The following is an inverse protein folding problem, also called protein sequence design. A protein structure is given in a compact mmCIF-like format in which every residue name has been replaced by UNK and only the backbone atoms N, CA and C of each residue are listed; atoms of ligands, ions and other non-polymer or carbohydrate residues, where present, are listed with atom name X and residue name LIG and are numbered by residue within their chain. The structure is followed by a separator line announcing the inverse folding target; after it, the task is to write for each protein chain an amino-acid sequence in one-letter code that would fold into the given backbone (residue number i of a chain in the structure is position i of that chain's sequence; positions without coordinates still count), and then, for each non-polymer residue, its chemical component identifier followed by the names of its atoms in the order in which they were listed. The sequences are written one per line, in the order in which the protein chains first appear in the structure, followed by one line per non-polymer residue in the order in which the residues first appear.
data_IF_662216281313
#
_entry.id   IF_662216281313
#
_cell.length_a   1.000
_cell.length_b   1.000
_cell.length_c   1.000
_cell.angle_alpha   90.00
_cell.angle_beta   90.00
_cell.angle_gamma   90.00
#
_symmetry.space_group_name_H-M   'P 1'
#
loop_
_entity.id
_entity.type
_entity.pdbx_description
1 polymer ?
#
# COMPACT_ATOMS: atom_id res chain seq x y z
N UNK A 1 -0.39 -28.10 55.85
CA UNK A 1 0.78 -26.83 55.37
C UNK A 1 0.86 -27.12 53.87
N UNK A 2 0.07 -26.74 52.66
CA UNK A 2 0.29 -26.70 51.56
C UNK A 2 1.36 -25.28 51.13
N UNK A 3 2.76 -26.06 51.08
CA UNK A 3 3.75 -24.96 50.82
C UNK A 3 3.32 -24.85 49.37
N UNK A 4 3.08 -23.67 48.37
CA UNK A 4 2.32 -23.53 46.58
C UNK A 4 4.09 -23.40 45.91
N UNK A 5 4.51 -24.53 45.37
CA UNK A 5 5.66 -24.07 44.68
C UNK A 5 5.29 -22.82 43.55
N UNK A 6 5.61 -21.97 43.76
CA UNK A 6 6.16 -20.56 43.21
C UNK A 6 6.76 -20.90 42.10
N UNK A 7 5.89 -20.91 41.00
CA UNK A 7 6.96 -20.79 39.69
C UNK A 7 7.47 -19.57 39.02
N UNK A 8 8.38 -20.10 39.12
CA UNK A 8 10.06 -19.39 38.60
C UNK A 8 9.29 -18.18 37.19
N UNK A 9 9.57 -16.83 37.37
CA UNK A 9 8.75 -15.91 36.89
C UNK A 9 9.87 -15.53 35.65
N UNK A 10 10.70 -16.21 34.99
CA UNK A 10 11.43 -16.41 34.22
C UNK A 10 11.68 -17.27 32.92
N UNK A 11 9.98 -17.53 32.77
CA UNK A 11 9.69 -18.60 31.20
C UNK A 11 9.80 -17.42 30.38
N UNK A 12 11.48 -17.76 29.70
CA UNK A 12 10.86 -17.43 28.04
C UNK A 12 10.57 -16.12 27.53
N UNK A 13 11.67 -15.29 27.32
CA UNK A 13 11.75 -14.04 26.75
C UNK A 13 12.91 -14.69 25.59
N UNK A 14 11.64 -15.28 24.56
CA UNK A 14 12.67 -15.45 23.58
C UNK A 14 12.36 -14.05 22.43
N UNK A 15 13.59 -13.47 21.99
CA UNK A 15 13.61 -12.57 21.34
C UNK A 15 12.71 -12.70 19.70
N UNK A 16 11.77 -12.10 19.93
CA UNK A 16 10.15 -11.20 19.18
C UNK A 16 10.90 -12.60 18.07
N UNK A 17 10.75 -13.94 17.96
CA UNK A 17 10.79 -14.55 16.65
C UNK A 17 9.26 -14.93 16.32
N UNK A 18 8.77 -14.90 15.01
CA UNK A 18 7.37 -14.37 14.15
C UNK A 18 6.83 -16.05 14.36
N UNK A 19 5.90 -16.34 15.04
CA UNK A 19 5.48 -17.79 15.24
C UNK A 19 4.28 -17.25 13.88
N UNK A 20 4.53 -18.60 13.00
CA UNK A 20 3.32 -18.63 11.97
C UNK A 20 2.68 -20.04 12.34
N UNK A 21 1.49 -19.96 12.20
CA UNK A 21 0.67 -20.98 12.21
C UNK A 21 -0.12 -21.27 10.66
N UNK A 22 0.51 -22.48 10.74
CA UNK A 22 -0.33 -22.68 9.32
C UNK A 22 -0.92 -23.99 9.17
N UNK A 23 -1.89 -24.24 7.85
CA UNK A 23 -2.59 -25.29 8.07
C UNK A 23 -2.17 -26.65 6.91
N UNK A 24 -0.63 -26.38 6.41
CA UNK A 24 0.52 -26.93 5.92
C UNK A 24 0.67 -28.46 6.70
N UNK A 25 0.48 -29.38 6.46
CA UNK A 25 0.80 -30.43 7.10
C UNK A 25 2.29 -31.06 6.56
N UNK A 26 2.60 -31.12 5.77
CA UNK A 26 3.93 -31.81 5.48
C UNK A 26 5.43 -30.43 5.06
N UNK A 27 6.21 -31.03 6.35
CA UNK A 27 7.08 -30.11 6.67
C UNK A 27 8.54 -30.04 5.68
N UNK A 28 8.56 -31.78 4.87
CA UNK A 28 9.58 -31.56 4.34
C UNK A 28 9.01 -30.96 2.97
N UNK A 29 7.67 -30.96 2.11
CA UNK A 29 7.42 -30.13 1.09
C UNK A 29 7.22 -28.64 1.62
N UNK A 30 7.17 -27.95 2.48
CA UNK A 30 6.91 -26.88 3.36
C UNK A 30 7.85 -26.42 3.96
N UNK A 31 9.03 -26.14 3.56
CA UNK A 31 10.18 -25.78 4.84
C UNK A 31 9.69 -24.48 5.79
N UNK A 32 9.72 -24.58 7.11
CA UNK A 32 9.67 -23.41 7.38
C UNK A 32 10.22 -21.95 7.14
N UNK A 33 11.24 -22.39 6.73
CA UNK A 33 12.45 -20.92 6.19
C UNK A 33 11.58 -20.60 5.02
N UNK A 34 10.71 -21.02 3.64
CA UNK A 34 10.13 -20.53 2.54
C UNK A 34 8.84 -20.17 3.50
N UNK A 35 8.03 -20.61 4.44
CA UNK A 35 6.74 -19.89 4.93
C UNK A 35 6.96 -18.28 5.64
N UNK A 36 8.20 -18.70 6.15
CA UNK A 36 8.58 -17.32 7.15
C UNK A 36 8.62 -16.43 5.84
N UNK A 37 9.40 -16.56 5.00
CA UNK A 37 9.89 -15.61 3.71
C UNK A 37 8.50 -15.18 3.33
N UNK A 38 7.39 -16.20 3.06
CA UNK A 38 6.43 -15.82 2.10
C UNK A 38 5.17 -15.39 3.29
N UNK A 39 5.20 -15.48 4.76
CA UNK A 39 4.69 -14.53 5.58
C UNK A 39 5.38 -13.46 5.93
N UNK A 40 6.59 -13.04 5.65
CA UNK A 40 7.19 -11.61 5.59
C UNK A 40 6.72 -10.67 4.12
N UNK A 41 6.96 -11.48 3.08
CA UNK A 41 6.04 -10.65 2.16
C UNK A 41 4.45 -10.79 2.18
N UNK A 42 3.76 -11.03 2.53
CA UNK A 42 2.28 -10.66 2.73
C UNK A 42 2.50 -9.31 3.72
N UNK A 43 3.23 -9.09 4.73
CA UNK A 43 2.95 -7.97 5.76
C UNK A 43 3.61 -6.59 4.57
N UNK A 44 4.57 -6.95 3.53
CA UNK A 44 5.21 -5.49 2.97
C UNK A 44 4.34 -5.43 1.83
N UNK A 45 3.85 -6.47 1.16
CA UNK A 45 2.29 -6.76 0.04
C UNK A 45 1.03 -5.85 0.58
N UNK A 46 0.43 -6.15 1.67
CA UNK A 46 -0.35 -5.86 1.99
C UNK A 46 -0.51 -4.61 2.80
N UNK A 47 0.22 -4.02 3.54
CA UNK A 47 0.57 -2.82 3.91
C UNK A 47 1.13 -1.24 3.20
N UNK A 48 2.11 -2.34 2.08
CA UNK A 48 2.30 -0.70 0.74
C UNK A 48 0.79 -0.74 -0.18
N UNK A 49 0.37 -2.45 -0.34
CA UNK A 49 -1.11 -1.80 -1.15
C UNK A 49 -2.13 -1.13 -0.45
N UNK A 50 -2.29 -1.32 0.74
CA UNK A 50 -2.83 -0.21 1.62
C UNK A 50 -2.71 1.50 1.71
N UNK A 51 -1.53 1.22 1.66
CA UNK A 51 -0.85 2.50 1.42
C UNK A 51 -1.23 3.39 0.36
N UNK A 52 -1.03 2.48 -1.05
CA UNK A 52 -1.34 2.95 -2.13
C UNK A 52 -2.84 3.76 -2.57
N UNK A 53 -3.52 2.57 -1.75
CA UNK A 53 -5.24 3.02 -1.92
C UNK A 53 -5.51 4.59 -0.90
N UNK A 54 -4.58 4.33 0.16
CA UNK A 54 -4.76 5.42 1.28
C UNK A 54 -4.28 6.61 0.67
N UNK A 55 -2.93 6.34 0.50
CA UNK A 55 -2.18 8.02 0.13
C UNK A 55 -1.65 7.85 -1.23
N UNK A 56 -1.63 6.95 -2.17
CA UNK A 56 -0.83 7.51 -3.22
C UNK A 56 -2.50 7.89 -4.09
N UNK A 57 -3.45 6.82 -3.95
CA UNK A 57 -4.76 7.30 -5.07
C UNK A 57 -5.58 8.01 -4.12
N UNK A 58 -5.14 9.07 -2.61
CA UNK A 58 -5.57 9.42 -2.27
C UNK A 58 -7.32 9.11 -1.41
N UNK A 59 -7.82 7.65 -1.13
CA UNK A 59 -8.14 7.54 -0.69
C UNK A 59 -8.96 7.88 0.89
N UNK A 60 -8.12 8.44 1.61
CA UNK A 60 -7.87 8.86 2.82
C UNK A 60 -8.48 9.55 2.75
N UNK A 61 -9.38 10.94 1.91
CA UNK A 61 -9.88 12.16 2.21
C UNK A 61 -11.65 11.92 1.28
N UNK A 62 -12.28 11.10 1.09
CA UNK A 62 -13.31 11.11 0.65
C UNK A 62 -14.50 11.82 0.87
N UNK A 63 -15.12 12.53 -0.39
CA UNK A 63 -15.70 13.51 -1.05
C UNK A 63 -17.10 13.35 -0.39
N UNK A 64 -17.58 12.41 -0.59
CA UNK A 64 -19.33 11.85 -0.41
C UNK A 64 -19.84 12.35 1.05
N UNK A 65 -20.60 12.60 1.14
CA UNK A 65 -21.43 12.77 2.62
C UNK A 65 -22.59 11.66 3.14
N UNK A 66 -23.26 11.07 2.20
CA UNK A 66 -24.09 9.88 2.77
C UNK A 66 -23.23 8.57 2.70
N UNK A 67 -23.57 7.52 3.11
CA UNK A 67 -23.14 6.13 3.32
C UNK A 67 -23.36 5.59 2.24
N UNK A 68 -24.29 5.79 1.49
CA UNK A 68 -24.42 5.02 0.03
C UNK A 68 -23.33 5.43 -0.84
N UNK A 69 -23.37 6.95 -1.07
CA UNK A 69 -22.28 7.32 -1.75
C UNK A 69 -20.48 7.31 -1.50
N UNK A 70 -20.19 6.88 -0.14
CA UNK A 70 -18.75 6.68 0.21
C UNK A 70 -18.52 5.43 0.00
N UNK A 71 -20.47 4.48 0.09
CA UNK A 71 -19.78 2.82 -0.66
C UNK A 71 -19.18 2.90 -1.97
N UNK A 72 -19.87 4.10 -3.04
CA UNK A 72 -19.42 4.56 -4.22
C UNK A 72 -18.44 4.59 -4.29
N UNK A 73 -17.86 5.44 -3.37
CA UNK A 73 -16.46 6.15 -3.63
C UNK A 73 -15.55 4.87 -3.70
N UNK A 74 -15.66 4.65 -2.65
CA UNK A 74 -14.78 3.72 -2.03
C UNK A 74 -14.36 2.22 -3.24
N UNK A 75 -15.39 2.15 -3.75
CA UNK A 75 -15.14 1.22 -4.93
C UNK A 75 -14.62 1.85 -6.11
N UNK A 76 -14.60 3.03 -6.69
CA UNK A 76 -14.39 3.80 -7.74
C UNK A 76 -12.61 3.40 -7.33
N UNK A 77 -12.01 4.10 -5.92
CA UNK A 77 -10.95 3.55 -5.58
C UNK A 77 -10.56 2.66 -5.64
N UNK A 78 -10.99 1.35 -5.54
CA UNK A 78 -10.31 -0.32 -5.73
C UNK A 78 -10.53 -0.30 -6.91
N UNK A 79 -11.64 0.06 -7.66
CA UNK A 79 -11.13 0.01 -9.56
C UNK A 79 -9.95 0.38 -10.01
N UNK A 80 -10.01 2.31 -9.63
CA UNK A 80 -8.87 2.59 -10.45
C UNK A 80 -7.60 1.71 -9.69
N UNK A 81 -7.05 1.19 -8.61
CA UNK A 81 -6.19 0.43 -8.35
C UNK A 81 -5.95 -0.63 -9.06
N UNK A 82 -7.04 -1.30 -9.03
CA UNK A 82 -7.04 -2.75 -9.72
C UNK A 82 -7.03 -2.79 -11.45
N UNK A 83 -7.09 -1.18 -11.71
CA UNK A 83 -7.23 -1.33 -13.36
C UNK A 83 -5.40 -0.94 -13.28
N UNK A 84 -4.25 -0.07 -12.82
CA UNK A 84 -3.31 0.09 -12.49
C UNK A 84 -2.46 -0.74 -12.27
N UNK A 85 -2.62 -2.04 -11.51
CA UNK A 85 -2.82 -3.07 -10.88
C UNK A 85 -2.15 -4.14 -12.22
N UNK A 86 -3.44 -3.69 -13.23
CA UNK A 86 -3.53 -5.05 -13.96
C UNK A 86 -2.79 -4.21 -15.45
N UNK A 87 -2.60 -3.08 -15.47
CA UNK A 87 -1.50 -2.25 -16.42
C UNK A 87 -0.04 -2.69 -15.50
N UNK A 88 0.23 -2.59 -14.63
CA UNK A 88 1.36 -2.93 -14.10
C UNK A 88 1.73 -4.50 -13.79
N UNK A 89 1.47 -5.74 -14.14
CA UNK A 89 1.10 -7.19 -14.68
C UNK A 89 1.18 -7.30 -15.94
N UNK A 90 0.43 -6.44 -16.56
CA UNK A 90 0.82 -6.28 -18.43
C UNK A 90 2.63 -6.18 -18.74
N UNK A 91 2.90 -5.45 -17.63
CA UNK A 91 4.12 -4.79 -17.76
C UNK A 91 5.45 -5.15 -17.43
N UNK A 92 5.29 -6.70 -16.20
CA UNK A 92 5.45 -7.34 -15.68
C UNK A 92 6.82 -8.54 -16.13
N UNK A 93 6.12 -9.00 -17.05
CA UNK A 93 6.92 -10.04 -18.44
C UNK A 93 8.35 -9.42 -18.96
N UNK A 94 8.25 -8.04 -19.00
CA UNK A 94 9.40 -6.91 -19.61
C UNK A 94 10.53 -6.75 -18.62
N UNK A 95 10.32 -7.00 -17.11
CA UNK A 95 11.06 -6.95 -15.93
C UNK A 95 11.28 -8.54 -15.18
N UNK A 96 11.21 -9.26 -16.33
CA UNK A 96 11.43 -11.26 -15.62
C UNK A 96 10.60 -11.16 -14.10
N UNK A 97 9.16 -10.31 -14.29
CA UNK A 97 8.34 -10.76 -13.40
C UNK A 97 8.84 -10.03 -11.96
N UNK A 98 9.48 -9.00 -11.24
CA UNK A 98 9.97 -8.32 -10.69
C UNK A 98 8.59 -7.71 -10.27
N UNK A 99 7.55 -7.73 -9.91
CA UNK A 99 6.89 -6.79 -9.44
C UNK A 99 6.74 -6.07 -8.42
N UNK A 100 7.71 -6.34 -7.49
CA UNK A 100 7.76 -5.17 -6.58
C UNK A 100 9.07 -3.88 -7.01
N UNK A 101 9.23 -4.10 -7.99
CA UNK A 101 10.24 -2.58 -8.56
C UNK A 101 9.33 -1.94 -9.40
N UNK A 102 7.82 -2.48 -9.77
CA UNK A 102 7.22 -1.63 -10.47
C UNK A 102 6.77 -0.66 -9.21
N UNK A 103 6.85 0.75 -9.70
CA UNK A 103 6.28 1.88 -9.09
C UNK A 103 5.13 2.00 -9.21
N UNK A 104 3.71 2.32 -8.70
CA UNK A 104 2.04 2.62 -9.08
C UNK A 104 1.70 4.29 -9.29
N UNK A 105 2.67 4.73 -8.62
CA UNK A 105 2.47 6.03 -8.71
C UNK A 105 3.02 6.56 -9.90
N UNK A 106 4.21 5.80 -10.16
CA UNK A 106 4.93 6.05 -11.74
C UNK A 106 3.61 5.39 -12.97
N UNK A 107 3.10 4.78 -12.60
CA UNK A 107 2.13 3.87 -13.60
C UNK A 107 1.36 5.08 -13.83
N UNK A 108 0.54 5.60 -12.46
CA UNK A 108 -0.46 6.63 -12.65
C UNK A 108 -0.43 7.92 -12.99
N UNK A 109 0.96 8.22 -13.19
CA UNK A 109 1.40 9.14 -13.97
C UNK A 109 1.79 9.04 -15.54
N UNK A 110 2.22 7.84 -15.75
CA UNK A 110 2.22 7.92 -16.86
C UNK A 110 0.90 7.31 -17.47
N UNK A 111 0.51 6.45 -16.97
CA UNK A 111 -1.27 6.05 -17.43
C UNK A 111 -1.91 7.25 -17.99
N UNK A 112 -2.19 8.36 -16.77
CA UNK A 112 -3.35 9.87 -17.16
C UNK A 112 -2.52 10.54 -17.83
N UNK A 113 -1.29 10.71 -18.40
CA UNK A 113 -0.57 11.45 -19.23
C UNK A 113 -0.72 11.10 -20.69
N UNK A 114 -1.15 9.56 -20.91
CA UNK A 114 -1.26 8.83 -22.05
C UNK A 114 -2.83 8.57 -22.23
N UNK A 115 -3.76 8.67 -20.83
CA UNK A 115 -4.60 8.61 -21.22
C UNK A 115 -5.84 8.95 -22.66
N UNK A 116 -5.83 10.12 -22.74
CA UNK A 116 -6.17 10.94 -23.59
C UNK A 116 -6.10 10.25 -24.60
N UNK A 117 -5.02 10.47 -25.33
CA UNK A 117 -4.31 9.43 -26.48
C UNK A 117 -5.02 8.22 -26.84
N UNK A 118 -4.84 7.36 -25.68
CA UNK A 118 -5.26 6.21 -25.81
C UNK A 118 -6.35 6.23 -26.04
N UNK A 119 -7.79 7.13 -25.78
CA UNK A 119 -9.23 7.04 -25.79
C UNK A 119 -9.43 7.67 -27.25
N UNK A 120 -8.78 8.43 -27.92
CA UNK A 120 -9.01 9.20 -28.80
C UNK A 120 -8.44 8.61 -30.09
N UNK A 121 -7.38 7.86 -30.25
CA UNK A 121 -6.64 7.45 -31.44
C UNK A 121 -7.38 6.34 -31.85
N UNK A 122 -6.82 5.91 -33.21
CA UNK A 122 -6.87 4.45 -33.86
C UNK A 122 -6.79 2.94 -33.40
N UNK A 123 -6.97 2.35 -33.68
CA UNK A 123 -6.66 1.27 -32.89
C UNK A 123 -5.14 0.64 -33.03
N UNK A 124 -4.83 0.36 -34.41
CA UNK A 124 -2.84 0.62 -34.57
C UNK A 124 -2.58 1.35 -33.76
N UNK A 125 -2.56 2.80 -33.86
CA UNK A 125 -2.12 3.60 -32.66
C UNK A 125 -2.31 3.10 -31.64
N UNK A 126 -3.28 3.13 -30.91
CA UNK A 126 -3.76 2.54 -29.35
C UNK A 126 -2.74 1.42 -29.24
N UNK A 127 -2.29 0.54 -30.07
CA UNK A 127 -1.96 -0.51 -29.66
C UNK A 127 -0.65 -0.46 -29.26
N UNK A 128 0.27 1.07 -30.23
CA UNK A 128 1.83 0.94 -30.26
C UNK A 128 2.30 2.00 -28.99
N UNK A 129 0.60 2.65 -28.75
CA UNK A 129 0.84 3.61 -27.38
C UNK A 129 0.98 3.07 -26.29
N UNK A 130 -0.11 1.71 -26.15
CA UNK A 130 -0.05 1.40 -25.02
C UNK A 130 1.37 0.12 -24.91
N UNK A 131 2.25 0.05 -25.90
CA UNK A 131 3.18 -1.20 -25.65
C UNK A 131 4.68 0.24 -25.38
N UNK A 132 4.40 1.51 -25.49
CA UNK A 132 4.92 2.43 -25.09
C UNK A 132 5.24 2.43 -23.42
N UNK A 133 3.91 2.60 -23.45
CA UNK A 133 3.43 2.94 -21.71
C UNK A 133 3.72 1.62 -20.82
N UNK A 134 3.95 0.39 -21.47
CA UNK A 134 4.58 -0.51 -21.05
C UNK A 134 6.24 -0.77 -20.70
N UNK A 135 6.66 -0.29 -21.68
CA UNK A 135 8.40 0.15 -21.52
C UNK A 135 8.68 0.99 -20.66
N UNK A 136 8.49 2.17 -21.02
CA UNK A 136 7.86 3.51 -19.70
C UNK A 136 7.69 2.69 -18.66
N UNK A 137 7.17 2.16 -18.60
CA UNK A 137 6.65 1.66 -16.74
C UNK A 137 7.83 0.80 -15.98
N UNK A 138 8.56 0.38 -16.87
CA UNK A 138 9.59 -0.98 -16.37
C UNK A 138 10.97 -0.10 -16.59
N UNK A 139 10.95 1.03 -17.25
CA UNK A 139 12.03 1.88 -17.38
C UNK A 139 12.30 2.38 -16.13
N UNK A 140 11.31 3.49 -15.27
CA UNK A 140 10.76 3.98 -13.94
C UNK A 140 10.49 2.61 -12.61
N UNK A 141 11.76 2.09 -12.93
CA UNK A 141 11.82 0.86 -11.35
C UNK A 141 12.21 1.65 -10.17
N UNK A 142 11.37 0.81 -8.96
CA UNK A 142 12.05 1.45 -7.61
C UNK A 142 12.87 0.52 -7.29
N UNK A 143 13.90 1.12 -6.74
CA UNK A 143 14.80 0.67 -6.09
C UNK A 143 14.94 -0.02 -4.54
N UNK A 144 15.64 -1.60 -4.44
CA UNK A 144 15.26 -1.95 -3.74
C UNK A 144 16.19 -1.73 -2.55
N UNK A 145 15.32 -1.53 -0.89
CA UNK A 145 16.06 -1.18 0.14
C UNK A 145 15.97 -1.70 1.21
N UNK A 146 16.65 -2.93 1.43
CA UNK A 146 16.63 -3.84 2.21
C UNK A 146 16.71 -3.79 3.68
N UNK A 147 15.67 -3.97 4.30
CA UNK A 147 16.18 -3.60 6.25
C UNK A 147 16.13 -2.68 6.43
N UNK A 148 14.89 -2.27 5.69
CA UNK A 148 14.53 -0.61 6.37
C UNK A 148 13.72 -0.35 7.94
N UNK A 149 14.48 0.14 8.87
CA UNK A 149 13.86 0.35 10.05
C UNK A 149 14.33 1.49 10.47
N UNK A 150 13.47 2.46 10.02
CA UNK A 150 12.93 4.01 10.17
C UNK A 150 12.21 4.22 11.55
N UNK A 151 12.68 5.22 12.64
CA UNK A 151 12.06 5.52 13.82
C UNK A 151 10.48 5.80 13.28
N UNK A 152 9.49 5.60 13.98
CA UNK A 152 8.35 6.48 13.86
C UNK A 152 8.05 7.77 14.37
N UNK A 153 8.79 8.91 14.13
CA UNK A 153 8.86 9.96 14.31
C UNK A 153 8.73 11.22 13.22
N UNK A 154 8.00 12.36 13.86
CA UNK A 154 8.01 13.19 12.52
C UNK A 154 9.54 13.93 13.13
N UNK A 155 10.04 14.02 11.68
CA UNK A 155 11.43 14.94 11.75
C UNK A 155 11.08 16.32 11.77
N UNK A 156 9.90 17.17 11.77
CA UNK A 156 10.05 18.15 11.51
C UNK A 156 9.30 18.71 12.46
N UNK A 157 9.61 20.13 13.09
CA UNK A 157 8.50 20.41 14.12
C UNK A 157 7.23 20.85 13.47
N UNK A 158 6.46 20.21 14.51
CA UNK A 158 4.92 20.52 14.29
C UNK A 158 4.96 22.47 14.18
N UNK A 159 3.79 22.53 13.15
CA UNK A 159 3.30 24.11 12.87
C UNK A 159 2.56 24.21 14.05
N UNK A 160 3.22 25.28 15.14
CA UNK A 160 2.28 26.01 16.00
C UNK A 160 0.68 25.99 16.21
N UNK A 161 0.08 26.07 15.54
CA UNK A 161 -1.29 26.43 15.13
C UNK A 161 -2.28 24.98 15.75
N UNK A 162 -3.22 25.38 16.29
CA UNK A 162 -4.20 24.11 16.78
C UNK A 162 -4.93 23.97 15.57
N UNK A 163 -5.03 22.43 15.99
CA UNK A 163 -6.35 21.71 15.01
C UNK A 163 -7.57 22.57 14.91
N UNK A 164 -8.16 22.51 13.80
CA UNK A 164 -9.58 23.11 14.08
C UNK A 164 -10.59 21.96 14.37
N UNK A 165 -10.63 22.06 15.26
CA UNK A 165 -11.63 21.05 16.55
C UNK A 165 -13.00 21.21 16.13
N UNK A 166 -13.59 22.74 15.46
CA UNK A 166 -14.37 23.19 15.44
C UNK A 166 -15.07 23.46 14.10
N UNK A 167 -16.44 23.91 13.38
CA UNK A 167 -16.98 24.18 12.04
C UNK A 167 -16.03 26.02 12.03
N UNK A 168 -15.45 26.08 10.38
CA UNK A 168 -14.92 27.07 10.72
C UNK A 168 -15.48 28.66 10.96
N UNK A 169 -17.12 28.24 10.89
CA UNK A 169 -18.36 28.97 11.35
C UNK A 169 -18.16 29.80 12.43
N UNK A 170 -18.09 28.46 13.17
CA UNK A 170 -18.16 28.42 14.78
C UNK A 170 -17.00 29.66 15.35
N UNK A 171 -15.80 29.12 14.63
CA UNK A 171 -14.21 29.72 15.03
C UNK A 171 -14.37 31.18 14.78
N UNK A 172 -14.73 31.81 13.52
CA UNK A 172 -14.94 33.02 12.83
C UNK A 172 -16.08 33.62 13.64
N UNK A 173 -17.08 33.30 13.71
CA UNK A 173 -18.24 34.11 15.01
C UNK A 173 -17.15 34.21 16.35
N UNK A 174 -16.48 33.45 17.04
CA UNK A 174 -15.79 33.92 17.88
C UNK A 174 -14.78 34.67 18.12
N UNK A 175 -13.72 34.69 16.79
CA UNK A 175 -13.01 35.82 16.50
C UNK A 175 -13.67 37.38 16.52
N UNK A 176 -15.06 37.08 15.82
CA UNK A 176 -15.55 38.72 15.69
C UNK A 176 -16.89 38.94 16.99
N UNK A 177 -16.40 38.25 17.86
CA UNK A 177 -16.98 38.75 19.32
C UNK A 177 -15.69 39.25 20.15
#
# INVERSE_FOLDING_TARGET
KETGKALSPHAFLLPNKPIVVTTLLDAQQFMAENLTQLYGWRWQAAEINFRHLKTTLQMEMLTAKTPEIVRKELWTHLLAYNLLRSVMEKAAPLLDYQRSKLSLQGTRQLFNQMLALLATTTQDVRQRLYAHLLNDIVEDTLPQRPNRHEPRVVKRRPKPFPRMRQPRAVLKAKIAA
#
